data_IF_068597029012
#
_entry.id   IF_068597029012
#
_cell.length_a   1.000
_cell.length_b   1.000
_cell.length_c   1.000
_cell.angle_alpha   90.00
_cell.angle_beta   90.00
_cell.angle_gamma   90.00
#
_symmetry.space_group_name_H-M   'P 1'
#
loop_
_entity.id
_entity.type
_entity.pdbx_description
1 polymer ?
#
# COMPACT_ATOMS: atom_id res chain seq x y z
N UNK A 1 -34.62 -5.60 4.95
CA UNK A 1 -33.31 -5.89 5.01
C UNK A 1 -32.36 -5.04 4.33
N UNK A 2 -32.05 -4.74 5.41
CA UNK A 2 -30.67 -3.28 4.97
C UNK A 2 -29.49 -3.66 4.82
N UNK A 3 -28.99 -3.19 4.07
CA UNK A 3 -27.70 -3.15 3.76
C UNK A 3 -26.59 -3.19 4.86
N UNK A 4 -25.78 -4.10 4.92
CA UNK A 4 -24.80 -4.41 5.96
C UNK A 4 -24.08 -3.36 5.96
N UNK A 5 -24.13 -2.46 6.59
CA UNK A 5 -23.21 -1.43 6.99
C UNK A 5 -21.57 -1.90 6.99
N UNK A 6 -21.06 -1.57 5.65
CA UNK A 6 -19.80 -1.77 5.07
C UNK A 6 -18.71 -0.88 6.25
N UNK A 7 -17.95 -1.67 7.04
CA UNK A 7 -16.66 -0.92 7.90
C UNK A 7 -15.90 -0.89 7.48
N UNK A 8 -15.58 -0.74 5.58
CA UNK A 8 -14.63 -0.56 4.88
C UNK A 8 -14.43 -0.38 3.60
N UNK A 9 -13.80 1.01 3.39
CA UNK A 9 -13.37 1.62 2.03
C UNK A 9 -12.06 1.17 1.75
N UNK A 10 -11.98 0.94 0.57
CA UNK A 10 -9.94 0.79 0.03
C UNK A 10 -10.50 1.78 -0.92
N UNK A 11 -9.42 2.42 -0.63
CA UNK A 11 -9.09 3.53 -2.06
C UNK A 11 -7.82 3.42 -1.88
N UNK A 12 -7.43 3.23 -3.33
CA UNK A 12 -6.62 2.75 -4.77
C UNK A 12 -6.39 3.80 -5.10
N UNK A 13 -4.93 4.42 -4.94
CA UNK A 13 -4.31 5.34 -5.80
C UNK A 13 -3.76 4.90 -6.81
N UNK A 14 -3.87 5.66 -8.51
CA UNK A 14 -3.62 4.80 -9.49
C UNK A 14 -3.28 6.36 -10.76
N UNK A 15 -2.14 5.62 -11.85
CA UNK A 15 -1.66 6.08 -12.75
C UNK A 15 -0.58 5.34 -13.66
N UNK A 16 -1.78 5.29 -15.12
CA UNK A 16 -0.69 4.61 -15.84
C UNK A 16 0.10 3.48 -15.60
N UNK A 17 -1.37 2.46 -15.17
CA UNK A 17 -0.28 0.93 -14.81
C UNK A 17 -1.86 0.07 -14.46
N UNK A 18 -2.42 -0.09 -15.55
CA UNK A 18 -3.75 -0.86 -15.86
C UNK A 18 -3.20 -2.73 -15.69
N UNK A 19 -2.33 -3.22 -15.29
CA UNK A 19 -2.18 -4.50 -15.17
C UNK A 19 -1.83 -4.40 -13.68
N UNK A 20 -1.30 -3.51 -12.83
CA UNK A 20 -1.19 -3.35 -11.64
C UNK A 20 -2.40 -3.10 -10.63
N UNK A 21 -3.71 -1.69 -11.68
CA UNK A 21 -4.52 -1.31 -10.87
C UNK A 21 -5.79 -2.69 -11.25
N UNK A 22 -5.57 -3.27 -12.12
CA UNK A 22 -6.45 -4.90 -12.47
C UNK A 22 -6.08 -5.81 -11.07
N UNK A 23 -5.04 -6.10 -10.90
CA UNK A 23 -4.16 -6.52 -10.04
C UNK A 23 -4.30 -6.64 -8.43
N UNK A 24 -4.46 -5.19 -8.37
CA UNK A 24 -4.63 -4.56 -6.83
C UNK A 24 -6.51 -4.87 -6.80
N UNK A 25 -6.97 -4.12 -7.76
CA UNK A 25 -8.47 -4.42 -7.75
C UNK A 25 -9.08 -6.20 -7.48
N UNK A 26 -9.01 -6.52 -8.29
CA UNK A 26 -9.34 -8.29 -8.54
C UNK A 26 -8.43 -8.28 -7.20
N UNK A 27 -7.48 -8.28 -6.48
CA UNK A 27 -7.53 -8.79 -5.31
C UNK A 27 -7.85 -8.78 -3.75
N UNK A 28 -8.65 -7.21 -3.77
CA UNK A 28 -9.73 -6.29 -2.91
C UNK A 28 -11.12 -7.17 -3.18
N UNK A 29 -11.24 -7.48 -3.95
CA UNK A 29 -12.44 -8.04 -4.42
C UNK A 29 -12.70 -9.48 -4.33
N UNK A 30 -11.77 -9.87 -4.14
CA UNK A 30 -11.64 -11.46 -3.64
C UNK A 30 -11.26 -11.69 -1.85
N UNK A 31 -10.66 -10.75 -1.47
CA UNK A 31 -9.84 -10.89 -0.40
C UNK A 31 -10.75 -10.07 0.84
N UNK A 32 -11.28 -8.86 0.12
CA UNK A 32 -11.92 -8.24 1.29
C UNK A 32 -13.47 -7.90 1.01
N UNK A 33 -14.30 -9.02 1.02
CA UNK A 33 -15.66 -9.02 0.71
C UNK A 33 -16.34 -8.32 1.11
N UNK A 34 -17.49 -7.46 0.81
CA UNK A 34 -18.11 -6.51 1.20
C UNK A 34 -17.12 -5.03 1.59
N UNK A 35 -16.32 -4.72 1.30
CA UNK A 35 -15.45 -3.41 1.36
C UNK A 35 -15.51 -2.99 -0.08
N UNK A 36 -16.24 -1.78 0.46
CA UNK A 36 -16.68 -0.07 -0.81
C UNK A 36 -15.25 -0.33 -1.59
N UNK A 37 -14.90 -0.04 -2.81
CA UNK A 37 -13.71 0.56 -3.90
C UNK A 37 -13.94 1.63 -4.13
N UNK A 38 -12.86 2.10 -3.80
CA UNK A 38 -12.81 3.91 -4.54
C UNK A 38 -11.33 3.58 -5.06
N UNK A 39 -11.42 4.03 -6.37
CA UNK A 39 -10.37 4.17 -7.73
C UNK A 39 -9.96 5.74 -7.71
N UNK A 40 -9.02 6.06 -7.27
CA UNK A 40 -8.46 7.36 -7.51
C UNK A 40 -7.41 7.82 -8.86
N UNK A 41 -8.21 7.85 -9.78
CA UNK A 41 -7.29 7.84 -10.62
C UNK A 41 -6.64 9.45 -10.91
N UNK A 42 -5.18 9.39 -11.13
CA UNK A 42 -4.30 10.57 -11.39
C UNK A 42 -4.16 11.32 -12.39
N UNK A 43 -5.91 11.42 -13.52
CA UNK A 43 -6.21 11.85 -14.79
C UNK A 43 -5.20 11.24 -15.55
N UNK A 44 -5.09 9.48 -15.77
CA UNK A 44 -4.98 8.70 -16.30
C UNK A 44 -5.04 8.96 -18.07
N UNK A 45 -4.12 9.10 -18.84
CA UNK A 45 -4.03 9.46 -20.14
C UNK A 45 -3.66 8.00 -21.49
N UNK A 46 -3.68 7.11 -20.79
CA UNK A 46 -3.52 5.84 -21.07
C UNK A 46 -4.58 5.05 -21.74
N UNK A 47 -4.70 4.60 -23.13
CA UNK A 47 -6.38 3.72 -23.11
C UNK A 47 -6.31 2.49 -22.61
N UNK A 48 -5.34 1.95 -22.24
CA UNK A 48 -5.20 0.72 -21.71
C UNK A 48 -6.06 0.92 -19.66
N UNK A 49 -5.19 1.80 -19.74
CA UNK A 49 -5.58 2.43 -18.51
C UNK A 49 -7.23 2.65 -17.62
N UNK A 50 -7.84 3.64 -19.28
CA UNK A 50 -8.68 3.93 -19.35
C UNK A 50 -10.06 3.28 -19.42
N UNK A 51 -9.81 2.05 -20.21
CA UNK A 51 -10.28 0.72 -20.78
C UNK A 51 -10.32 -0.17 -19.11
N UNK A 52 -9.23 0.19 -18.49
CA UNK A 52 -9.50 -0.21 -16.64
C UNK A 52 -10.51 0.34 -15.69
N UNK A 53 -10.28 1.04 -15.93
CA UNK A 53 -10.75 2.01 -15.14
C UNK A 53 -12.57 1.63 -15.31
N UNK A 54 -12.98 1.71 -16.34
CA UNK A 54 -14.20 1.43 -16.58
C UNK A 54 -14.65 0.38 -16.34
N UNK A 55 -13.90 -0.92 -16.59
CA UNK A 55 -14.07 -2.69 -16.11
C UNK A 55 -13.92 -2.39 -14.59
N UNK A 56 -13.27 -1.95 -13.64
CA UNK A 56 -13.34 -1.61 -12.57
C UNK A 56 -14.66 -1.34 -11.82
N UNK A 57 -15.35 -0.03 -12.68
CA UNK A 57 -16.42 0.36 -12.07
C UNK A 57 -17.19 -1.04 -12.82
N UNK A 58 -17.55 -1.00 -13.62
CA UNK A 58 -18.66 -1.83 -14.40
C UNK A 58 -18.76 -3.41 -13.92
N UNK A 59 -17.64 -3.85 -13.86
CA UNK A 59 -17.30 -5.24 -13.09
C UNK A 59 -17.25 -5.79 -11.47
N UNK A 60 -16.57 -4.21 -11.25
CA UNK A 60 -16.28 -4.76 -9.71
C UNK A 60 -16.82 -3.84 -9.05
N UNK A 61 -17.53 -3.20 -9.29
CA UNK A 61 -18.34 -2.41 -8.36
C UNK A 61 -17.61 -1.07 -7.61
N UNK A 62 -16.47 -0.67 -7.88
CA UNK A 62 -16.06 0.72 -7.82
C UNK A 62 -16.11 1.61 -8.18
N UNK A 63 -16.17 2.80 -7.10
CA UNK A 63 -16.53 3.92 -7.76
C UNK A 63 -15.24 4.39 -7.75
N UNK A 64 -15.10 5.43 -9.40
CA UNK A 64 -13.93 5.54 -9.75
C UNK A 64 -13.70 7.03 -9.77
N UNK A 65 -12.71 7.76 -9.16
CA UNK A 65 -12.95 9.19 -9.19
C UNK A 65 -11.63 9.98 -10.46
N UNK A 66 -11.69 10.81 -10.88
CA UNK A 66 -10.84 11.11 -11.33
C UNK A 66 -10.28 12.01 -10.87
N UNK A 67 -9.09 12.31 -10.61
CA UNK A 67 -8.23 13.49 -9.90
C UNK A 67 -8.00 14.78 -10.70
N UNK A 68 -7.53 15.83 -9.77
CA UNK A 68 -7.08 16.96 -10.81
C UNK A 68 -5.32 16.66 -10.91
N UNK A 69 -5.18 16.59 -12.29
CA UNK A 69 -3.67 16.26 -12.27
C UNK A 69 -2.74 16.94 -11.59
N UNK A 70 -2.10 16.60 -10.77
CA UNK A 70 -1.03 16.91 -9.80
C UNK A 70 0.64 17.27 -10.92
N UNK A 71 0.69 18.06 -10.80
CA UNK A 71 2.57 18.46 -11.63
C UNK A 71 3.81 17.77 -10.88
N UNK A 72 3.55 17.77 -9.54
CA UNK A 72 4.71 17.02 -8.92
C UNK A 72 5.34 15.73 -8.83
N UNK A 73 6.08 15.95 -8.12
CA UNK A 73 6.93 14.25 -8.00
C UNK A 73 6.07 13.18 -7.83
N UNK A 74 5.62 13.50 -6.52
CA UNK A 74 4.17 12.30 -6.30
C UNK A 74 2.96 12.10 -7.34
N UNK A 75 2.93 13.32 -8.14
CA UNK A 75 1.54 13.46 -9.01
C UNK A 75 0.61 14.28 -8.13
N UNK A 76 -0.74 14.19 -8.10
CA UNK A 76 -1.62 14.25 -7.61
C UNK A 76 -1.71 12.93 -5.84
N UNK A 77 -1.27 12.71 -5.55
CA UNK A 77 -1.27 11.46 -4.57
C UNK A 77 -1.72 11.90 -3.23
N UNK A 78 -1.21 13.21 -2.85
CA UNK A 78 -1.90 13.40 -1.23
C UNK A 78 -3.20 13.79 -1.42
N UNK A 79 -3.27 14.73 -2.79
CA UNK A 79 -4.94 15.12 -3.12
C UNK A 79 -5.65 14.63 -3.12
N UNK A 80 -5.52 12.68 -4.39
CA UNK A 80 -6.18 11.75 -4.04
C UNK A 80 -6.51 12.07 -2.60
N UNK A 81 -5.37 11.61 -1.66
CA UNK A 81 -6.25 10.61 -0.45
C UNK A 81 -6.71 11.58 0.51
N UNK A 82 -6.52 12.70 0.38
CA UNK A 82 -7.10 13.80 1.26
C UNK A 82 -8.52 13.65 0.27
N UNK A 83 -9.02 13.25 -1.14
CA UNK A 83 -10.17 13.41 -1.30
C UNK A 83 -10.71 11.91 -0.61
N UNK A 84 -9.85 10.51 -1.08
CA UNK A 84 -10.44 9.61 -0.37
C UNK A 84 -11.06 9.58 0.75
N UNK A 85 -10.23 10.43 1.77
CA UNK A 85 -10.74 10.65 3.55
C UNK A 85 -12.37 11.27 3.23
N UNK A 86 -12.04 12.94 2.07
CA UNK A 86 -13.38 12.88 2.43
C UNK A 86 -14.79 12.12 1.93
N UNK A 87 -14.57 11.79 0.76
CA UNK A 87 -15.73 10.67 0.51
C UNK A 87 -15.86 9.10 0.87
N UNK A 88 -15.05 9.11 2.15
CA UNK A 88 -14.93 7.49 2.57
C UNK A 88 -16.68 7.89 3.40
N UNK A 89 -17.49 7.02 3.78
CA UNK A 89 -18.65 6.68 4.29
C UNK A 89 -18.33 5.37 5.95
N UNK A 90 -17.53 4.84 5.61
CA UNK A 90 -17.46 3.54 6.26
C UNK A 90 -16.24 4.12 7.52
N UNK A 91 -16.08 3.83 8.68
CA UNK A 91 -15.83 3.73 9.69
C UNK A 91 -14.23 3.85 9.58
N UNK A 92 -13.75 3.08 8.64
CA UNK A 92 -12.37 2.85 8.52
C UNK A 92 -11.77 2.80 6.84
N UNK A 93 -10.94 3.09 6.53
CA UNK A 93 -10.07 3.41 5.00
C UNK A 93 -9.26 2.93 4.70
N UNK A 94 -9.19 1.58 4.21
CA UNK A 94 -7.65 1.34 3.51
C UNK A 94 -7.05 2.28 2.57
N UNK A 95 -5.58 2.66 2.81
CA UNK A 95 -5.21 3.12 1.48
C UNK A 95 -4.45 2.16 0.72
N UNK A 96 -4.32 1.53 -0.62
CA UNK A 96 -3.55 1.08 -1.37
C UNK A 96 -3.16 1.91 -2.70
N UNK A 97 -1.70 1.66 -2.91
CA UNK A 97 -1.56 2.21 -4.22
C UNK A 97 -1.51 0.81 -5.17
N UNK A 98 -1.51 1.12 -6.80
CA UNK A 98 -2.12 0.16 -7.76
C UNK A 98 -0.94 -0.59 -7.79
N UNK A 99 0.23 -0.56 -7.62
CA UNK A 99 1.22 -1.94 -7.28
C UNK A 99 1.11 -2.26 -6.13
N UNK A 100 -0.31 -2.63 -5.62
CA UNK A 100 -0.20 -3.63 -3.96
C UNK A 100 -1.09 -4.56 -4.18
N UNK A 101 -1.22 -5.67 -3.69
CA UNK A 101 -2.35 -6.56 -3.72
C UNK A 101 -2.40 -7.00 -2.40
N UNK A 102 -3.52 -7.63 -1.80
CA UNK A 102 -4.05 -8.28 -0.92
C UNK A 102 -3.81 -9.92 -0.85
N UNK A 103 -3.08 -10.63 -0.21
CA UNK A 103 -2.51 -11.74 -0.17
C UNK A 103 -3.20 -12.75 0.15
N UNK A 104 -4.05 -12.42 1.28
CA UNK A 104 -5.40 -13.72 2.04
C UNK A 104 -6.54 -12.83 2.36
N UNK A 105 -7.32 -13.65 2.99
CA UNK A 105 -8.74 -13.54 2.94
C UNK A 105 -8.59 -12.63 4.60
N UNK A 106 -9.31 -11.66 4.55
CA UNK A 106 -9.29 -10.86 5.92
C UNK A 106 -11.05 -11.12 6.25
N UNK A 107 -11.39 -11.19 7.16
CA UNK A 107 -13.26 -11.49 7.85
C UNK A 107 -13.38 -9.89 8.55
N UNK A 108 -14.41 -9.96 7.89
CA UNK A 108 -15.52 -8.75 8.76
C UNK A 108 -14.99 -8.17 10.18
N UNK A 109 -14.66 -9.63 11.01
CA UNK A 109 -14.53 -9.81 12.41
C UNK A 109 -13.09 -8.84 12.48
N UNK A 110 -12.33 -9.17 11.91
CA UNK A 110 -11.02 -8.49 12.22
C UNK A 110 -11.17 -7.31 11.82
N UNK A 111 -11.64 -6.94 10.68
CA UNK A 111 -11.63 -5.94 10.09
C UNK A 111 -12.28 -4.78 11.09
N UNK A 112 -13.62 -5.18 12.26
CA UNK A 112 -13.84 -4.83 13.20
C UNK A 112 -12.83 -4.61 14.77
N UNK A 113 -12.59 -5.56 14.87
CA UNK A 113 -11.57 -5.66 16.03
C UNK A 113 -10.39 -4.19 15.79
N UNK A 114 -10.16 -4.45 14.36
CA UNK A 114 -9.04 -3.21 14.56
C UNK A 114 -9.85 -2.19 14.59
N UNK A 115 -10.63 -1.72 14.01
CA UNK A 115 -11.88 -0.10 14.48
C UNK A 115 -11.95 -0.17 15.33
N UNK A 116 -12.08 -1.05 16.62
CA UNK A 116 -12.29 -1.14 17.75
C UNK A 116 -11.09 -0.44 18.46
N UNK A 117 -9.75 -0.99 18.30
CA UNK A 117 -8.81 -1.51 18.72
C UNK A 117 -8.53 0.21 18.38
N UNK A 118 -8.46 0.69 17.26
CA UNK A 118 -8.32 2.67 16.89
C UNK A 118 -8.97 3.13 17.40
N UNK A 119 -10.19 3.13 17.88
CA UNK A 119 -10.91 4.18 18.44
C UNK A 119 -10.60 3.83 20.26
N UNK A 120 -10.70 3.01 20.64
CA UNK A 120 -9.96 2.69 22.32
C UNK A 120 -8.67 3.62 22.61
N UNK A 121 -7.92 3.38 21.66
CA UNK A 121 -6.50 4.12 21.77
C UNK A 121 -6.37 5.34 21.60
N UNK A 122 -7.75 5.77 20.58
CA UNK A 122 -7.06 6.73 19.74
C UNK A 122 -6.38 7.12 18.96
N UNK A 123 -5.64 5.85 18.25
CA UNK A 123 -4.80 5.86 16.82
C UNK A 123 -5.75 5.90 16.21
N UNK A 124 -4.82 6.44 15.01
CA UNK A 124 -5.47 7.18 13.61
C UNK A 124 -4.94 6.05 12.13
N UNK A 125 -3.98 5.42 13.02
CA UNK A 125 -3.45 4.40 11.37
C UNK A 125 -3.01 3.27 12.02
N UNK A 126 -2.82 2.01 11.31
CA UNK A 126 -2.23 0.93 11.24
C UNK A 126 -1.41 0.90 9.88
N UNK A 127 -0.45 0.04 10.18
CA UNK A 127 0.15 -0.58 8.53
C UNK A 127 -0.28 -2.36 8.27
N UNK A 128 -0.88 -2.15 7.34
CA UNK A 128 -1.55 -3.91 7.13
C UNK A 128 -0.62 -4.19 6.34
N UNK A 129 0.98 -4.07 6.19
CA UNK A 129 1.41 -5.02 4.94
C UNK A 129 2.53 -5.67 5.43
N UNK A 130 2.86 -6.80 4.98
CA UNK A 130 4.29 -7.33 5.24
C UNK A 130 5.16 -6.58 4.97
N UNK A 131 6.53 -6.86 6.29
CA UNK A 131 7.39 -5.84 6.14
C UNK A 131 8.94 -6.42 4.82
N UNK A 132 9.49 -5.56 4.65
CA UNK A 132 10.60 -5.46 3.56
C UNK A 132 11.51 -6.76 4.26
N UNK A 133 12.26 -7.30 3.57
CA UNK A 133 13.37 -8.27 4.19
C UNK A 133 14.56 -7.14 4.95
N UNK A 134 14.56 -6.25 3.74
CA UNK A 134 15.70 -5.10 4.27
C UNK A 134 15.59 -4.19 5.82
N UNK A 135 14.36 -4.46 5.91
CA UNK A 135 13.83 -3.10 7.30
C UNK A 135 13.83 -4.59 8.47
N UNK A 136 13.64 -5.90 8.56
CA UNK A 136 13.80 -7.07 9.58
C UNK A 136 14.74 -6.63 10.53
N UNK A 137 16.00 -6.11 10.70
CA UNK A 137 16.78 -5.95 11.56
C UNK A 137 16.45 -4.45 12.25
N UNK A 138 16.13 -3.58 11.52
CA UNK A 138 16.00 -2.06 11.89
C UNK A 138 14.44 -1.88 12.51
N UNK A 139 13.60 -2.93 12.43
CA UNK A 139 12.27 -2.90 12.93
C UNK A 139 12.18 -3.91 13.78
N UNK A 140 13.17 -5.07 13.92
CA UNK A 140 13.25 -5.38 15.38
C UNK A 140 13.44 -4.69 16.96
N UNK A 141 14.02 -3.31 16.65
CA UNK A 141 14.94 -2.76 17.56
C UNK A 141 13.50 -1.43 17.76
N UNK A 142 12.63 -1.42 17.01
CA UNK A 142 11.51 -0.50 16.98
C UNK A 142 10.65 -0.77 17.29
N UNK A 143 9.94 -1.28 17.18
CA UNK A 143 8.60 -2.41 17.82
C UNK A 143 8.57 -3.20 19.04
N UNK A 144 7.94 -3.22 19.58
CA UNK A 144 7.42 -5.00 20.82
C UNK A 144 5.98 -5.02 20.41
N UNK A 145 5.84 -6.16 20.38
CA UNK A 145 4.54 -7.09 20.57
C UNK A 145 3.37 -7.17 21.29
N UNK A 146 2.15 -6.73 20.53
CA UNK A 146 1.13 -6.92 21.40
C UNK A 146 0.31 -8.10 21.05
N UNK A 147 0.54 -9.03 21.68
CA UNK A 147 -0.54 -10.40 21.30
C UNK A 147 -1.22 -10.63 21.34
N UNK A 148 -1.94 -9.75 21.97
CA UNK A 148 -3.64 -9.29 22.62
C UNK A 148 -4.35 -9.31 20.92
N UNK A 149 -4.01 -7.89 20.55
CA UNK A 149 -4.80 -7.37 19.94
C UNK A 149 -3.64 -7.77 18.30
N UNK A 150 -2.68 -8.78 18.03
CA UNK A 150 -2.12 -9.40 17.15
C UNK A 150 -1.82 -8.16 16.42
N UNK A 151 -0.82 -7.00 17.38
CA UNK A 151 -0.27 -6.08 16.41
C UNK A 151 1.88 -5.97 16.73
N UNK A 152 2.49 -5.31 16.48
CA UNK A 152 3.41 -4.66 16.89
C UNK A 152 3.21 -3.53 17.04
N UNK A 153 3.62 -2.77 18.35
CA UNK A 153 3.44 -1.51 18.62
C UNK A 153 4.56 -1.06 18.76
N UNK A 154 4.85 0.63 18.44
CA UNK A 154 6.08 1.08 18.08
C UNK A 154 6.63 1.65 19.52
N UNK A 155 7.96 1.44 19.86
CA UNK A 155 8.78 2.14 20.51
C UNK A 155 8.62 3.68 20.53
N UNK A 156 8.98 4.23 21.91
CA UNK A 156 8.94 5.59 21.73
C UNK A 156 9.97 6.09 22.18
N UNK A 157 10.64 7.36 21.58
CA UNK A 157 11.84 8.06 21.62
C UNK A 157 11.46 8.53 22.96
N UNK A 158 12.91 9.50 23.45
CA UNK A 158 12.77 10.02 24.74
C UNK A 158 11.89 11.32 24.60
N UNK A 159 11.57 11.78 23.18
CA UNK A 159 10.23 12.59 23.51
C UNK A 159 8.74 12.48 23.38
N UNK A 160 8.65 11.22 23.59
CA UNK A 160 7.54 10.57 23.57
C UNK A 160 6.77 9.70 22.71
N UNK A 161 7.25 10.63 21.25
CA UNK A 161 7.01 10.13 19.99
C UNK A 161 7.29 8.42 19.27
N UNK A 162 6.47 7.68 18.67
CA UNK A 162 6.68 6.95 18.43
C UNK A 162 7.68 6.82 17.04
N UNK A 163 8.21 5.81 16.63
CA UNK A 163 9.41 5.56 16.13
C UNK A 163 8.59 5.57 14.70
N UNK A 164 7.32 5.58 14.26
CA UNK A 164 6.49 5.55 13.16
C UNK A 164 5.27 5.34 13.07
N UNK A 165 4.82 7.05 12.50
CA UNK A 165 3.76 7.63 13.02
C UNK A 165 2.65 7.77 11.83
N UNK A 166 3.29 7.19 10.74
CA UNK A 166 2.47 7.81 9.12
C UNK A 166 3.07 6.51 8.13
N UNK A 167 2.26 6.34 7.51
CA UNK A 167 2.90 5.43 6.06
C UNK A 167 1.58 5.72 4.76
N UNK A 168 2.20 6.00 3.44
CA UNK A 168 1.01 5.79 2.57
C UNK A 168 0.59 4.57 2.12
N UNK A 169 0.56 3.90 2.69
CA UNK A 169 -0.27 2.35 2.83
C UNK A 169 -0.72 2.32 4.11
N UNK A 170 -2.11 2.92 4.84
CA UNK A 170 -2.22 2.61 6.28
C UNK A 170 -3.93 2.10 6.27
N UNK A 171 -4.08 1.40 7.20
CA UNK A 171 -5.74 1.44 7.73
C UNK A 171 -5.95 2.66 8.23
N UNK A 172 -6.58 3.63 8.10
CA UNK A 172 -6.66 4.80 9.15
C UNK A 172 -8.45 4.81 9.65
N UNK A 173 -8.34 5.53 10.70
CA UNK A 173 -9.80 4.98 11.45
C UNK A 173 -10.44 6.79 11.51
N UNK A 174 -11.31 6.83 10.26
CA UNK A 174 -12.16 7.75 9.52
C UNK A 174 -12.53 9.02 10.81
N UNK A 175 -13.30 8.65 11.61
CA UNK A 175 -13.51 9.06 13.04
C UNK A 175 -12.97 10.01 13.79
N UNK A 176 -11.48 9.50 13.96
CA UNK A 176 -10.28 10.27 14.49
C UNK A 176 -9.53 10.97 13.91
N UNK A 177 -9.59 10.77 12.48
CA UNK A 177 -8.88 11.32 11.66
C UNK A 177 -9.85 12.89 11.15
N UNK A 178 -10.79 12.57 11.08
CA UNK A 178 -11.76 13.82 11.16
C UNK A 178 -12.49 14.65 12.52
N UNK A 179 -12.08 14.37 13.66
CA UNK A 179 -12.02 14.77 15.06
C UNK A 179 -10.86 15.56 15.05
N UNK A 180 -9.97 15.27 14.73
CA UNK A 180 -8.76 15.74 14.55
C UNK A 180 -8.65 16.81 13.71
N UNK A 181 -9.23 17.05 12.65
CA UNK A 181 -9.07 17.50 11.56
C UNK A 181 -7.91 17.30 10.19
N UNK A 182 -7.64 16.16 10.12
CA UNK A 182 -6.16 15.63 9.55
C UNK A 182 -6.48 16.48 8.18
N UNK A 183 -5.21 16.81 7.87
CA UNK A 183 -5.15 17.23 6.23
C UNK A 183 -3.79 16.95 5.37
N UNK A 184 -4.00 15.81 4.46
CA UNK A 184 -2.57 15.22 4.10
C UNK A 184 -1.85 16.74 3.76
N UNK A 185 -0.74 16.52 3.66
CA UNK A 185 0.06 17.54 3.65
C UNK A 185 0.79 17.00 2.32
N UNK A 186 1.58 17.89 1.88
CA UNK A 186 2.83 17.63 0.49
C UNK A 186 3.91 16.54 0.06
N UNK A 187 3.91 15.86 1.02
CA UNK A 187 5.11 15.07 1.19
C UNK A 187 5.25 14.12 2.48
N UNK A 188 5.46 12.70 2.31
CA UNK A 188 5.59 11.82 2.98
C UNK A 188 6.12 13.06 4.57
N UNK A 189 6.93 13.12 4.86
CA UNK A 189 8.12 13.93 5.90
C UNK A 189 7.05 14.87 6.12
N UNK A 190 6.25 15.15 5.75
CA UNK A 190 5.38 16.72 6.64
C UNK A 190 4.14 15.67 6.79
N UNK A 191 3.46 14.65 6.32
CA UNK A 191 2.76 13.79 6.91
C UNK A 191 3.10 13.02 8.04
N UNK A 192 3.89 12.21 8.10
CA UNK A 192 5.06 11.83 9.32
C UNK A 192 4.86 12.88 10.56
N UNK A 193 5.51 14.05 10.53
CA UNK A 193 5.57 14.90 10.82
C UNK A 193 4.28 15.46 11.69
N UNK A 194 3.22 15.84 11.03
CA UNK A 194 1.55 15.98 11.58
C UNK A 194 0.99 15.08 12.36
N UNK A 195 1.13 13.74 11.83
CA UNK A 195 1.01 12.31 12.52
C UNK A 195 1.46 12.43 14.10
N UNK A 196 2.64 12.62 14.31
CA UNK A 196 3.52 12.59 15.47
C UNK A 196 2.70 13.68 16.34
N UNK A 197 2.65 14.55 15.63
CA UNK A 197 1.85 15.94 16.45
C UNK A 197 0.50 15.70 16.99
N UNK A 198 -0.23 15.04 16.02
CA UNK A 198 -1.54 15.04 16.11
C UNK A 198 -2.19 13.49 17.13
N UNK A 199 -1.10 12.29 16.51
CA UNK A 199 -1.63 11.22 17.04
C UNK A 199 0.21 10.36 17.90
N UNK A 200 0.74 10.81 18.97
CA UNK A 200 2.08 10.37 19.33
C UNK A 200 1.97 9.21 19.50
N UNK A 201 0.94 8.39 19.74
CA UNK A 201 1.07 6.73 19.86
C UNK A 201 1.59 6.27 19.16
N UNK A 202 1.69 6.41 17.85
CA UNK A 202 1.88 6.03 16.21
C UNK A 202 1.41 5.01 15.45
N UNK A 203 2.36 4.43 14.53
CA UNK A 203 1.06 3.90 13.74
C UNK A 203 1.71 2.28 14.20
N UNK A 204 0.82 1.53 14.96
CA UNK A 204 1.41 0.19 15.32
C UNK A 204 1.11 -0.71 13.73
N UNK A 205 1.84 -2.10 13.36
CA UNK A 205 1.88 -3.04 12.87
C UNK A 205 1.24 -4.11 13.00
N UNK A 206 0.42 -4.55 12.11
CA UNK A 206 -0.91 -5.76 11.77
C UNK A 206 0.59 -6.97 12.08
N UNK A 207 0.71 -7.43 12.92
CA UNK A 207 0.88 -8.89 13.25
C UNK A 207 0.58 -9.82 12.21
N UNK A 208 -0.29 -10.01 11.47
CA UNK A 208 -1.19 -10.63 10.48
C UNK A 208 -1.66 -9.53 9.21
N UNK A 209 -0.44 -9.11 8.29
CA UNK A 209 -0.71 -8.40 7.54
C UNK A 209 -1.36 -9.12 6.39
N UNK A 210 -2.52 -8.20 5.66
CA UNK A 210 -3.42 -8.54 4.83
C UNK A 210 -2.39 -8.21 3.45
N UNK A 211 -1.53 -7.24 2.94
CA UNK A 211 -1.05 -7.74 1.84
C UNK A 211 0.38 -6.98 1.68
N UNK A 212 0.70 -6.93 0.14
CA UNK A 212 2.24 -6.27 0.06
C UNK A 212 2.44 -5.87 -1.34
N UNK A 213 3.52 -5.33 -1.34
CA UNK A 213 3.71 -4.64 -2.87
C UNK A 213 4.07 -5.52 -3.91
N UNK A 214 3.52 -5.64 -5.12
CA UNK A 214 3.89 -6.23 -6.46
C UNK A 214 5.32 -6.32 -6.43
N UNK A 215 6.39 -6.89 -6.85
CA UNK A 215 7.61 -6.83 -7.44
C UNK A 215 8.36 -5.96 -8.76
N UNK A 216 9.07 -5.63 -9.07
CA UNK A 216 9.43 -5.42 -10.20
C UNK A 216 8.40 -4.04 -10.67
N UNK A 217 7.88 -3.27 -9.76
CA UNK A 217 7.42 -2.58 -10.80
C UNK A 217 7.84 -1.72 -11.88
N UNK A 218 7.46 -1.22 -13.25
CA UNK A 218 7.38 0.06 -13.43
C UNK A 218 7.67 1.59 -12.87
N UNK A 219 8.71 2.39 -12.72
CA UNK A 219 8.70 3.46 -12.06
C UNK A 219 8.24 4.38 -13.18
N UNK A 220 6.97 5.54 -12.97
CA UNK A 220 7.28 6.91 -13.29
C UNK A 220 7.74 7.87 -12.48
N UNK A 221 8.03 8.38 -13.03
CA UNK A 221 8.68 10.10 -12.61
C UNK A 221 8.01 11.41 -13.36
N UNK A 222 7.67 12.01 -12.46
CA UNK A 222 6.96 13.38 -13.10
C UNK A 222 6.00 12.86 -14.19
N UNK A 223 5.23 12.13 -13.69
CA UNK A 223 4.09 11.53 -14.67
C UNK A 223 4.89 10.81 -16.25
N UNK A 224 6.06 11.08 -16.82
CA UNK A 224 6.90 10.46 -17.60
C UNK A 224 7.20 9.07 -17.37
N UNK A 225 6.96 8.07 -17.95
CA UNK A 225 7.32 6.55 -17.98
C UNK A 225 8.76 7.10 -18.36
N UNK A 226 9.81 6.54 -17.71
CA UNK A 226 11.16 6.43 -18.07
C UNK A 226 11.18 6.16 -19.55
N UNK A 227 11.33 5.98 -20.66
CA UNK A 227 11.69 6.04 -22.32
C UNK A 227 12.69 6.15 -22.41
N UNK A 228 13.96 5.01 -21.44
CA UNK A 228 15.02 5.10 -21.81
C UNK A 228 15.16 3.66 -22.62
N UNK A 229 15.99 3.62 -23.02
CA UNK A 229 16.50 2.34 -24.51
C UNK A 229 16.71 1.11 -22.88
N UNK A 230 17.73 0.91 -21.66
CA UNK A 230 17.41 0.70 -20.87
C UNK A 230 16.26 -0.18 -20.42
N UNK A 231 15.36 0.61 -20.29
CA UNK A 231 13.87 0.71 -19.64
C UNK A 231 13.26 -0.78 -20.93
N UNK A 232 13.30 -0.19 -22.13
CA UNK A 232 13.07 -1.14 -22.87
C UNK A 232 13.26 -2.77 -22.62
N UNK A 233 14.68 -2.15 -22.85
CA UNK A 233 15.21 -4.26 -22.30
C UNK A 233 15.55 -4.60 -21.02
N UNK A 234 15.14 -3.81 -19.83
CA UNK A 234 14.48 -4.32 -18.66
C UNK A 234 13.03 -4.76 -18.69
N UNK A 235 12.37 -4.73 -19.66
CA UNK A 235 11.01 -4.83 -19.72
C UNK A 235 10.63 -5.72 -20.81
N UNK A 236 11.74 -6.54 -21.60
CA UNK A 236 11.74 -7.62 -22.21
C UNK A 236 11.45 -8.77 -21.87
N UNK A 237 10.24 -9.49 -22.46
CA UNK A 237 9.72 -10.73 -21.72
C UNK A 237 9.09 -10.33 -20.49
N UNK A 238 8.56 -9.09 -19.31
CA UNK A 238 7.73 -9.29 -18.61
C UNK A 238 5.96 -8.72 -19.40
N UNK A 239 4.76 -9.08 -19.35
CA UNK A 239 3.90 -8.98 -19.75
C UNK A 239 2.72 -8.98 -18.30
N UNK A 240 2.20 -8.04 -17.91
CA UNK A 240 1.44 -7.70 -16.86
C UNK A 240 1.97 -7.41 -15.22
N UNK A 241 1.39 -7.45 -14.46
CA UNK A 241 1.63 -7.00 -12.82
C UNK A 241 2.86 -8.32 -12.62
N UNK A 242 2.95 -8.49 -11.90
CA UNK A 242 4.20 -9.50 -11.40
C UNK A 242 3.16 -9.51 -10.40
N UNK A 243 2.47 -10.58 -10.05
CA UNK A 243 1.48 -11.17 -8.97
C UNK A 243 2.13 -11.97 -8.00
N UNK A 244 1.58 -11.75 -6.70
CA UNK A 244 2.11 -12.80 -5.36
C UNK A 244 0.72 -14.19 -5.44
N UNK A 245 1.19 -15.24 -5.58
CA UNK A 245 0.46 -16.33 -5.07
C UNK A 245 0.19 -15.57 -3.65
N UNK A 246 -1.20 -16.02 -3.59
CA UNK A 246 -2.59 -15.77 -2.22
C UNK A 246 -2.15 -16.83 -1.30
N UNK A 247 -1.94 -16.77 0.21
CA UNK A 247 -1.93 -17.43 1.08
C UNK A 247 -2.85 -18.33 1.22
N UNK A 248 -2.98 -20.07 1.26
CA UNK A 248 -3.91 -20.56 1.27
C UNK A 248 -3.93 -20.51 3.34
N UNK A 249 -5.74 -21.23 3.04
CA UNK A 249 -5.62 -21.36 4.78
C UNK A 249 -4.48 -22.21 5.79
N UNK A 250 -3.89 -23.43 5.33
CA UNK A 250 -2.83 -23.20 6.13
C UNK A 250 -1.16 -22.79 6.04
N UNK A 251 -1.11 -21.76 5.40
CA UNK A 251 0.25 -20.69 5.62
C UNK A 251 -0.24 -19.89 6.33
N UNK A 252 -1.54 -19.29 6.35
CA UNK A 252 -2.49 -18.32 7.43
C UNK A 252 -2.34 -18.32 8.61
N UNK A 253 -2.75 -20.12 8.77
CA UNK A 253 -2.64 -21.03 10.18
C UNK A 253 -1.44 -20.49 10.84
N UNK A 254 -0.40 -21.06 9.64
CA UNK A 254 1.00 -20.62 10.29
C UNK A 254 1.28 -19.52 10.63
N UNK A 255 0.80 -18.36 10.03
CA UNK A 255 1.25 -16.93 9.84
C UNK A 255 0.80 -16.72 11.67
N UNK A 256 -0.69 -16.86 11.76
CA UNK A 256 -1.19 -16.51 13.09
C UNK A 256 -0.55 -17.22 14.53
N UNK A 257 0.17 -18.20 14.27
CA UNK A 257 0.11 -19.37 15.32
C UNK A 257 1.99 -19.00 15.68
N UNK A 258 2.47 -17.70 14.41
CA UNK A 258 4.22 -17.81 14.38
C UNK A 258 4.07 -17.63 16.45
N UNK A 259 5.09 -17.08 16.30
CA UNK A 259 5.95 -16.15 17.62
C UNK A 259 5.56 -14.85 18.06
N UNK A 260 5.27 -14.06 18.82
CA UNK A 260 4.97 -12.56 18.40
C UNK A 260 6.23 -11.85 18.61
N UNK A 261 7.61 -12.08 19.03
CA UNK A 261 8.49 -11.26 18.11
C UNK A 261 9.25 -12.01 16.98
N UNK A 262 8.42 -12.98 16.46
CA UNK A 262 8.79 -12.67 14.54
C UNK A 262 8.11 -12.01 13.85
N UNK A 263 8.61 -11.18 12.97
CA UNK A 263 8.16 -9.94 12.10
C UNK A 263 7.81 -10.55 11.38
N UNK A 264 6.55 -10.32 10.27
CA UNK A 264 6.10 -11.17 9.18
C UNK A 264 7.13 -10.42 8.20
N UNK A 265 7.68 -10.79 7.75
CA UNK A 265 8.92 -10.41 6.52
C UNK A 265 8.42 -10.79 5.14
N UNK A 266 7.66 -10.57 4.42
CA UNK A 266 7.30 -11.02 2.87
C UNK A 266 8.12 -12.32 2.41
N UNK A 267 9.30 -11.75 2.19
CA UNK A 267 9.84 -13.08 1.82
C UNK A 267 10.05 -14.29 2.41
N UNK A 268 9.58 -14.25 3.41
CA UNK A 268 9.26 -15.24 4.39
C UNK A 268 7.70 -15.63 4.27
N UNK A 269 6.95 -15.34 3.75
CA UNK A 269 5.77 -15.53 3.81
C UNK A 269 5.15 -15.91 2.02
N UNK A 270 5.73 -14.54 1.46
CA UNK A 270 5.10 -14.58 -0.34
C UNK A 270 5.71 -15.36 -1.19
N UNK A 271 5.24 -15.65 -2.06
CA UNK A 271 6.14 -15.94 -3.42
C UNK A 271 5.46 -15.90 -5.03
N UNK A 272 6.29 -15.05 -5.21
CA UNK A 272 5.64 -14.49 -6.64
C UNK A 272 5.04 -15.84 -7.52
N UNK A 273 4.05 -15.24 -8.68
CA UNK A 273 3.63 -16.34 -9.45
C UNK A 273 4.42 -16.60 -10.49
N UNK A 274 5.23 -15.53 -10.76
CA UNK A 274 6.76 -15.63 -12.20
C UNK A 274 7.66 -16.10 -11.30
N UNK A 275 7.91 -17.65 -11.62
CA UNK A 275 9.50 -18.10 -10.68
C UNK A 275 10.60 -17.76 -11.14
N UNK A 276 11.04 -16.29 -12.42
CA UNK A 276 12.21 -15.88 -12.21
C UNK A 276 11.99 -14.36 -11.32
N UNK A 277 11.20 -14.14 -10.86
CA UNK A 277 11.41 -13.22 -10.07
C UNK A 277 11.80 -13.74 -8.06
N UNK A 278 13.17 -12.80 -8.20
CA UNK A 278 14.22 -13.39 -7.15
C UNK A 278 13.40 -12.56 -5.80
N UNK A 279 13.78 -13.25 -4.97
CA UNK A 279 14.01 -12.58 -3.20
C UNK A 279 15.62 -12.25 -2.73
N UNK A 280 15.76 -11.60 -2.35
CA UNK A 280 14.74 -10.41 -2.04
C UNK A 280 13.63 -9.46 -2.60
N UNK A 281 12.66 -9.26 -2.49
CA UNK A 281 11.94 -8.65 -3.46
C UNK A 281 12.49 -6.98 -3.70
N UNK A 282 12.49 -6.55 -4.93
CA UNK A 282 12.78 -5.48 -5.60
C UNK A 282 11.52 -4.79 -6.16
N UNK A 283 11.38 -3.75 -6.01
CA UNK A 283 9.97 -2.74 -6.01
C UNK A 283 10.08 -1.71 -6.73
N UNK A 284 11.31 -1.81 -7.70
CA UNK A 284 11.96 -1.42 -8.83
C UNK A 284 12.46 -1.61 -9.67
N UNK A 285 11.95 -2.20 -11.20
CA UNK A 285 12.31 -2.98 -12.15
C UNK A 285 13.61 -2.41 -12.39
N UNK A 286 14.46 -1.12 -12.58
CA UNK A 286 15.71 -1.17 -12.58
C UNK A 286 16.52 -1.85 -11.90
N UNK A 287 16.35 -1.93 -10.23
CA UNK A 287 17.20 -2.67 -9.57
C UNK A 287 17.26 -4.17 -9.37
N UNK A 288 16.52 -4.64 -10.36
CA UNK A 288 16.27 -6.72 -10.48
C UNK A 288 17.47 -6.84 -10.93
N UNK A 289 18.64 -6.25 -11.92
CA UNK A 289 20.02 -6.22 -11.95
C UNK A 289 20.71 -5.34 -12.01
N UNK A 290 22.11 -5.50 -11.48
CA UNK A 290 22.95 -4.48 -11.43
C UNK A 290 23.63 -3.79 -12.28
N UNK A 291 23.76 -4.46 -13.72
CA UNK A 291 23.98 -4.29 -14.71
C UNK A 291 22.64 -2.94 -15.46
N UNK A 292 21.29 -3.46 -15.34
CA UNK A 292 20.18 -2.48 -15.41
C UNK A 292 20.30 -1.41 -14.83
N UNK A 293 20.52 -1.20 -13.67
CA UNK A 293 20.84 -0.08 -12.52
C UNK A 293 22.26 0.63 -12.96
N UNK A 294 23.06 0.01 -13.33
CA UNK A 294 24.13 0.80 -13.87
C UNK A 294 24.02 1.58 -15.36
N UNK A 295 23.69 0.59 -16.48
CA UNK A 295 23.46 1.34 -17.50
C UNK A 295 22.29 2.65 -17.49
N UNK A 296 21.09 1.93 -16.66
CA UNK A 296 20.30 3.49 -16.49
C UNK A 296 20.91 4.54 -15.65
N UNK A 297 21.71 4.51 -15.03
CA UNK A 297 22.11 5.74 -14.40
C UNK A 297 23.11 6.38 -14.75
N UNK A 298 23.65 5.19 -15.88
CA UNK A 298 24.48 6.40 -16.96
C UNK A 298 24.17 6.76 -17.68
N UNK A 299 23.34 6.54 -18.60
CA UNK A 299 21.98 7.03 -19.63
C UNK A 299 21.46 8.53 -18.76
N UNK A 300 20.98 8.20 -17.67
CA UNK A 300 20.50 9.69 -16.72
C UNK A 300 21.35 10.45 -16.83
N UNK A 301 23.01 10.15 -16.45
CA UNK A 301 23.54 11.14 -16.24
C UNK A 301 24.17 11.37 -17.67
N UNK A 302 24.30 11.01 -19.16
CA UNK A 302 23.91 11.63 -20.06
C UNK A 302 23.18 12.91 -20.37
N UNK A 303 21.95 12.16 -20.43
CA UNK A 303 20.85 13.14 -20.62
C UNK A 303 20.78 14.20 -19.71
N UNK A 304 21.43 14.65 -18.82
CA UNK A 304 21.31 15.69 -18.07
C UNK A 304 22.63 16.83 -18.33
N UNK A 305 23.44 16.08 -19.29
CA UNK A 305 24.88 17.15 -19.69
C UNK A 305 24.75 17.42 -20.83
N UNK A 306 23.55 17.24 -21.61
CA UNK A 306 22.99 17.95 -22.77
C UNK A 306 21.59 18.28 -23.07
#
# INVERSE_FOLDING_TARGET
>A
MSETDSLLTVAIMSYNRPDYLRNCVDSVHRHLPGARILVMDDASDDPVQQAELRRAENERGARVVIGGAGSDWHGGLYGNMQRALELCETPLLLYLQDDSQIVRDVSGAEIAALGDHLRQTGGAFLYPFFLKAKKKRPWARRFVPDPVHRLMQPLRGADGVAHLTYADIALAHVPVLRAAEWRFQRSEPRNEQNAAALFPQGMAILADPWGFYCPEVPVFRHRARTRSWVHRWATRGTSGANRLRALDGAAVARLRARAPLDLPIAEDWLTAEDPRIKRPFVFDEMKRNKLIWLAFTLEQRLRRRG
#
